data_IF_585341227492
#
_entry.id   IF_585341227492
#
_cell.length_a   1.000
_cell.length_b   1.000
_cell.length_c   1.000
_cell.angle_alpha   90.00
_cell.angle_beta   90.00
_cell.angle_gamma   90.00
#
_symmetry.space_group_name_H-M   'P 1'
#
loop_
_entity.id
_entity.type
_entity.pdbx_description
1 polymer ?
#
# COMPACT_ATOMS: atom_id res chain seq x y z
N UNK A 1 -3.20 -6.92 -14.53
CA UNK A 1 -2.55 -6.41 -13.03
C UNK A 1 -2.85 -6.98 -11.83
N UNK A 2 -2.33 -7.20 -10.66
CA UNK A 2 -3.00 -7.87 -9.46
C UNK A 2 -2.93 -6.46 -8.98
N UNK A 3 -4.55 -5.90 -8.39
CA UNK A 3 -5.01 -4.26 -8.15
C UNK A 3 -5.14 -3.93 -9.75
N UNK A 4 -6.28 -3.29 -10.42
CA UNK A 4 -6.26 -2.78 -11.63
C UNK A 4 -5.68 -1.66 -12.17
N UNK A 5 -4.58 -1.45 -11.91
CA UNK A 5 -4.15 -0.13 -12.14
C UNK A 5 -2.48 0.21 -12.30
N UNK A 6 -2.04 0.98 -13.00
CA UNK A 6 -0.09 1.62 -13.01
C UNK A 6 0.11 1.94 -11.67
N UNK A 7 -0.42 2.36 -10.70
CA UNK A 7 0.27 2.46 -9.13
C UNK A 7 0.82 1.69 -8.69
N UNK A 8 0.34 0.44 -9.31
CA UNK A 8 1.16 -0.60 -8.43
C UNK A 8 2.73 -0.73 -8.91
N UNK A 9 2.82 -0.24 -10.31
CA UNK A 9 4.57 -0.43 -10.59
C UNK A 9 5.33 0.97 -9.85
N UNK A 10 4.75 1.72 -9.72
CA UNK A 10 5.16 3.34 -9.00
C UNK A 10 5.45 3.04 -7.86
N UNK A 11 4.56 2.53 -6.38
CA UNK A 11 4.54 2.08 -5.67
C UNK A 11 5.80 0.75 -5.45
N UNK A 12 5.31 0.06 -6.17
CA UNK A 12 6.39 -1.52 -5.82
C UNK A 12 7.80 -0.40 -5.66
N UNK A 13 8.15 0.27 -7.27
CA UNK A 13 9.64 0.38 -7.43
C UNK A 13 10.28 1.81 -5.87
N UNK A 14 9.00 2.41 -5.82
CA UNK A 14 9.44 3.27 -4.57
C UNK A 14 10.00 2.33 -3.21
N UNK A 15 9.28 1.61 -2.75
CA UNK A 15 9.52 0.63 -1.92
C UNK A 15 10.85 -0.09 -1.93
N UNK A 16 10.94 -1.10 -3.13
CA UNK A 16 11.88 -1.69 -4.05
C UNK A 16 13.22 -0.91 -3.65
N UNK A 17 13.44 0.47 -3.36
CA UNK A 17 14.30 1.15 -3.50
C UNK A 17 14.85 1.90 -1.84
N UNK A 18 13.89 1.30 -0.86
CA UNK A 18 14.04 2.12 0.20
C UNK A 18 15.37 1.13 0.96
N UNK A 19 16.12 1.76 2.01
CA UNK A 19 17.04 1.40 2.89
C UNK A 19 16.51 0.03 3.96
N UNK A 20 17.54 -0.03 4.07
CA UNK A 20 17.08 -1.59 5.06
C UNK A 20 16.72 -1.03 6.38
N UNK A 21 17.22 0.32 7.01
CA UNK A 21 16.38 1.76 7.85
C UNK A 21 15.22 1.86 7.59
N UNK A 22 14.92 2.15 6.65
CA UNK A 22 13.20 2.71 6.01
C UNK A 22 12.59 1.72 6.07
N UNK A 23 12.41 0.53 5.33
CA UNK A 23 11.87 -0.69 5.44
C UNK A 23 11.57 -0.94 7.09
N UNK A 24 12.78 -0.74 7.97
CA UNK A 24 12.03 -1.43 9.39
C UNK A 24 11.58 -0.69 10.00
N UNK A 25 11.38 1.09 9.24
CA UNK A 25 10.45 1.78 9.91
C UNK A 25 9.23 1.73 9.27
N UNK A 26 8.82 1.17 8.19
CA UNK A 26 7.34 0.93 7.75
C UNK A 26 7.18 1.80 6.67
N UNK A 27 6.42 1.89 5.68
CA UNK A 27 5.81 3.09 5.33
C UNK A 27 4.32 3.41 5.38
N UNK A 28 4.20 5.02 5.08
CA UNK A 28 2.62 5.69 5.37
C UNK A 28 2.19 6.37 4.08
N UNK A 29 0.76 5.76 3.59
CA UNK A 29 0.20 6.80 2.71
C UNK A 29 -1.40 7.10 2.85
N UNK A 30 -1.75 8.15 2.45
CA UNK A 30 -3.08 8.79 2.90
C UNK A 30 -3.77 8.37 1.47
N UNK A 31 -4.54 7.39 1.55
CA UNK A 31 -5.27 7.26 -0.27
C UNK A 31 -6.22 6.14 0.28
N UNK A 32 -7.48 6.25 -0.32
CA UNK A 32 -9.35 5.34 -0.37
C UNK A 32 -9.23 4.30 -1.73
N UNK A 33 -7.72 4.18 -2.38
CA UNK A 33 -7.93 3.61 -3.33
C UNK A 33 -7.06 3.64 -4.69
N UNK A 34 -6.88 3.29 -5.71
CA UNK A 34 -5.37 2.46 -6.52
C UNK A 34 -4.11 2.68 -5.83
N UNK A 35 -3.64 3.75 -4.97
CA UNK A 35 -2.56 3.84 -4.76
C UNK A 35 -2.25 2.74 -3.28
N UNK A 36 -3.79 2.87 -2.46
CA UNK A 36 -3.32 2.55 -1.13
C UNK A 36 -3.33 0.79 -1.09
N UNK A 37 -4.06 0.43 -2.59
CA UNK A 37 -3.96 -1.41 -3.27
C UNK A 37 -2.26 -1.71 -3.40
N UNK A 38 -2.29 -0.39 -3.99
CA UNK A 38 -0.90 -0.98 -5.02
C UNK A 38 0.11 -0.80 -3.76
N UNK A 39 0.12 0.15 -2.66
CA UNK A 39 1.22 0.38 -1.39
C UNK A 39 1.32 -0.30 -0.64
N UNK A 40 0.04 -1.01 -0.18
CA UNK A 40 -0.27 -2.35 0.57
C UNK A 40 0.21 -3.31 -0.23
N UNK A 41 0.06 -4.16 -1.54
CA UNK A 41 0.70 -5.49 -2.24
C UNK A 41 2.26 -5.05 -1.84
N UNK A 42 2.75 -3.90 -2.39
CA UNK A 42 4.41 -3.71 -2.83
C UNK A 42 4.70 -3.76 -1.05
N UNK A 43 3.77 -3.39 -0.45
CA UNK A 43 4.76 -3.43 1.19
C UNK A 43 4.50 -5.02 1.65
N UNK A 44 3.57 -5.75 0.84
CA UNK A 44 3.42 -7.10 1.87
C UNK A 44 4.54 -8.07 1.29
N UNK A 45 4.59 -7.69 -0.61
CA UNK A 45 5.91 -8.80 -1.41
C UNK A 45 7.26 -8.23 -0.89
N UNK A 46 6.83 -7.61 0.15
CA UNK A 46 8.76 -6.68 0.94
C UNK A 46 9.07 -6.90 1.92
N UNK A 47 8.10 -7.59 2.67
CA UNK A 47 7.71 -8.15 4.46
C UNK A 47 7.69 -6.76 5.16
N UNK A 48 7.17 -5.25 4.01
CA UNK A 48 7.41 -4.30 5.17
C UNK A 48 6.32 -3.52 5.91
N UNK A 49 6.37 -3.18 7.37
CA UNK A 49 4.64 -2.81 7.58
C UNK A 49 3.84 -1.60 6.78
N UNK A 50 3.01 -1.57 6.34
CA UNK A 50 1.94 -0.49 5.90
C UNK A 50 1.05 0.00 6.64
N UNK A 51 1.19 1.74 6.72
CA UNK A 51 -0.14 2.27 6.78
C UNK A 51 -0.79 3.11 6.10
N UNK A 52 -2.05 2.66 5.74
CA UNK A 52 -2.48 3.42 5.16
C UNK A 52 -3.90 4.09 5.97
N UNK A 53 -3.74 5.34 5.38
CA UNK A 53 -4.68 6.75 6.28
C UNK A 53 -5.65 6.94 5.15
N UNK A 54 -7.01 6.66 5.55
CA UNK A 54 -8.33 6.36 4.64
C UNK A 54 -9.53 7.49 5.49
N UNK A 55 -10.26 8.57 5.01
CA UNK A 55 -11.18 9.42 5.46
C UNK A 55 -12.38 8.17 6.45
N UNK A 56 -12.92 8.31 7.34
CA UNK A 56 -13.89 7.77 8.18
C UNK A 56 -15.37 7.65 7.20
N UNK A 57 -15.44 8.31 5.93
CA UNK A 57 -16.40 8.34 5.10
C UNK A 57 -16.23 7.55 3.88
N UNK A 58 -14.94 6.37 4.36
CA UNK A 58 -14.61 5.44 3.07
C UNK A 58 -15.42 4.73 3.08
N UNK A 59 -16.17 4.02 2.24
CA UNK A 59 -16.88 3.07 2.03
C UNK A 59 -16.18 1.75 2.19
N UNK A 60 -16.91 0.80 3.26
CA UNK A 60 -15.89 -0.09 3.45
C UNK A 60 -15.21 -1.38 2.56
N UNK A 61 -16.50 -1.34 1.50
CA UNK A 61 -15.67 -2.53 0.03
C UNK A 61 -13.99 -1.67 0.41
N UNK A 62 -14.06 -0.48 -0.23
CA UNK A 62 -12.57 -0.16 0.03
C UNK A 62 -11.54 -0.47 0.76
N UNK A 63 -12.00 -0.11 1.85
CA UNK A 63 -11.05 -0.30 3.05
C UNK A 63 -10.74 -2.13 3.19
N UNK A 64 -11.66 -2.74 2.60
CA UNK A 64 -11.34 -3.93 2.58
C UNK A 64 -10.53 -4.27 1.63
N UNK A 65 -10.88 -4.09 0.46
CA UNK A 65 -10.21 -4.28 -0.57
C UNK A 65 -8.30 -3.82 -0.56
N UNK A 66 -8.04 -2.83 0.48
CA UNK A 66 -6.99 -2.59 1.04
C UNK A 66 -6.51 -3.70 1.96
N UNK A 67 -6.90 -4.18 2.75
CA UNK A 67 -6.75 -5.29 4.08
C UNK A 67 -6.76 -6.00 3.18
N UNK A 68 -7.65 -6.23 2.46
CA UNK A 68 -7.17 -7.81 1.54
C UNK A 68 -5.46 -7.96 0.88
N UNK A 69 -4.89 -6.90 1.15
CA UNK A 69 -3.69 -6.63 0.53
C UNK A 69 -2.31 -6.89 1.57
N UNK A 70 -2.99 -6.97 2.53
CA UNK A 70 -2.25 -6.88 3.53
C UNK A 70 -1.45 -5.39 4.98
N UNK A 71 -2.56 -4.58 4.03
CA UNK A 71 -2.04 -3.38 5.30
C UNK A 71 -3.32 -2.82 6.10
#
# INVERSE_FOLDING_TARGET
QPGCSFKTRGAYNKVAQLTEEEKARGVIAASAGNHAQGLALAAKRQGIRAVIVMPKTTPEIKVQAVRAHGA
#
